data_IF_067646297427
#
_entry.id   IF_067646297427
#
_cell.length_a   1.000
_cell.length_b   1.000
_cell.length_c   1.000
_cell.angle_alpha   90.00
_cell.angle_beta   90.00
_cell.angle_gamma   90.00
#
_symmetry.space_group_name_H-M   'P 1'
#
loop_
_entity.id
_entity.type
_entity.pdbx_description
1 polymer ?
#
# COMPACT_ATOMS: atom_id res chain seq x y z
N UNK A 1 -13.22 5.34 -26.98
CA UNK A 1 -11.99 5.87 -25.69
C UNK A 1 -12.51 5.88 -24.86
N UNK A 2 -12.57 4.84 -23.76
CA UNK A 2 -12.75 4.90 -22.46
C UNK A 2 -12.05 4.15 -21.29
N UNK A 3 -10.66 4.73 -21.46
CA UNK A 3 -9.57 4.16 -20.69
C UNK A 3 -8.82 5.01 -19.57
N UNK A 4 -9.50 6.22 -19.54
CA UNK A 4 -8.91 7.23 -18.33
C UNK A 4 -9.35 7.01 -16.71
N UNK A 5 -11.05 6.67 -16.81
CA UNK A 5 -11.33 6.37 -15.85
C UNK A 5 -10.88 5.26 -14.63
N UNK A 6 -10.14 4.02 -15.41
CA UNK A 6 -9.87 3.00 -14.56
C UNK A 6 -8.21 3.64 -13.92
N UNK A 7 -7.72 4.54 -14.80
CA UNK A 7 -6.08 4.55 -14.34
C UNK A 7 -6.08 5.42 -13.12
N UNK A 8 -6.95 7.13 -13.21
CA UNK A 8 -7.19 7.34 -12.11
C UNK A 8 -7.78 7.34 -10.37
N UNK A 9 -7.71 5.76 -10.13
CA UNK A 9 -7.97 5.36 -9.04
C UNK A 9 -7.51 4.49 -8.81
N UNK A 10 -6.28 3.41 -9.76
CA UNK A 10 -4.97 3.03 -9.12
C UNK A 10 -4.30 3.87 -8.86
N UNK A 11 -3.94 5.24 -9.51
CA UNK A 11 -3.01 5.77 -8.72
C UNK A 11 -3.87 7.08 -7.22
N UNK A 12 -5.25 6.97 -7.25
CA UNK A 12 -4.86 7.70 -5.85
C UNK A 12 -4.86 6.16 -4.68
N UNK A 13 -4.87 5.02 -4.74
CA UNK A 13 -4.27 4.22 -4.09
C UNK A 13 -2.50 3.98 -4.37
N UNK A 14 -2.10 4.46 -5.09
CA UNK A 14 -0.66 4.96 -5.00
C UNK A 14 -0.55 6.00 -3.78
N UNK A 15 -0.78 6.99 -3.66
CA UNK A 15 -1.04 8.09 -2.56
C UNK A 15 -0.85 7.49 -1.51
N UNK A 16 -2.26 6.64 -1.32
CA UNK A 16 -2.47 6.21 0.18
C UNK A 16 -1.89 5.36 0.32
N UNK A 17 -0.97 4.79 0.23
CA UNK A 17 0.07 3.86 0.24
C UNK A 17 1.56 4.32 1.25
N UNK A 18 1.88 5.31 0.16
CA UNK A 18 2.98 5.95 0.27
C UNK A 18 2.96 7.13 1.11
N UNK A 19 2.02 7.99 1.47
CA UNK A 19 1.11 8.90 1.74
C UNK A 19 0.04 8.70 2.90
N UNK A 20 0.41 8.23 4.05
CA UNK A 20 -0.62 8.10 4.57
C UNK A 20 -1.93 9.62 4.64
N UNK A 21 -3.24 9.17 4.20
CA UNK A 21 -4.16 10.36 4.08
C UNK A 21 -4.96 9.97 5.45
N UNK A 22 -3.90 11.04 6.43
CA UNK A 22 -4.16 11.87 7.20
C UNK A 22 -5.02 12.80 6.81
N UNK A 23 -5.70 12.92 6.34
CA UNK A 23 -6.88 13.90 6.23
C UNK A 23 -7.64 13.47 7.29
N UNK A 24 -7.82 14.33 8.32
CA UNK A 24 -8.74 14.75 9.64
C UNK A 24 -8.61 14.06 10.10
N UNK A 25 -7.98 14.16 12.11
CA UNK A 25 -8.80 14.64 13.18
C UNK A 25 -7.78 14.98 14.10
N UNK A 26 -7.70 16.58 14.16
CA UNK A 26 -7.14 17.20 15.30
C UNK A 26 -5.57 16.90 15.64
N UNK A 27 -5.57 18.84 15.12
CA UNK A 27 -4.44 19.77 15.63
C UNK A 27 -3.43 20.10 14.62
N UNK A 28 -3.03 20.77 13.51
CA UNK A 28 -2.31 21.05 12.84
C UNK A 28 -1.18 21.54 13.29
N UNK A 29 -0.30 20.77 13.66
CA UNK A 29 1.58 20.77 13.55
C UNK A 29 2.15 20.95 12.33
N UNK A 30 2.50 21.93 11.91
CA UNK A 30 2.94 22.55 10.45
C UNK A 30 4.01 21.64 10.40
N UNK A 31 3.74 20.22 9.67
CA UNK A 31 4.61 19.15 8.95
C UNK A 31 5.22 19.74 7.92
N UNK A 32 6.70 20.15 8.09
CA UNK A 32 7.57 20.53 6.95
C UNK A 32 7.10 19.62 5.78
N UNK A 33 6.73 20.44 4.92
CA UNK A 33 6.37 19.62 3.58
C UNK A 33 7.70 19.07 2.77
N UNK A 34 8.24 18.21 2.92
CA UNK A 34 9.37 17.68 1.86
C UNK A 34 9.06 17.22 0.94
N UNK A 35 9.52 17.47 -0.16
CA UNK A 35 10.17 17.77 -1.95
C UNK A 35 10.05 16.20 -1.79
N UNK A 36 9.92 15.59 -2.89
CA UNK A 36 9.86 13.94 -3.85
C UNK A 36 11.22 13.51 -3.57
N UNK A 37 12.48 14.46 -3.75
CA UNK A 37 13.65 14.19 -3.65
C UNK A 37 13.96 14.19 -2.43
N UNK A 38 13.86 14.93 -1.53
CA UNK A 38 13.94 14.65 -0.25
C UNK A 38 13.30 13.48 0.70
N UNK A 39 12.01 12.99 0.13
CA UNK A 39 11.46 11.40 0.39
C UNK A 39 12.19 10.34 -0.01
N UNK A 40 13.02 10.48 -0.65
CA UNK A 40 13.40 9.86 -1.79
C UNK A 40 14.50 9.50 -1.58
N UNK A 41 15.39 10.61 -1.33
CA UNK A 41 16.75 10.48 -0.64
C UNK A 41 17.04 9.93 1.23
N UNK A 42 15.39 10.53 1.78
CA UNK A 42 15.83 10.10 3.36
C UNK A 42 15.49 8.72 3.07
N UNK A 43 14.36 7.85 2.23
CA UNK A 43 13.95 6.75 2.61
C UNK A 43 15.05 5.62 2.20
N UNK A 44 15.49 6.05 0.88
CA UNK A 44 17.12 5.65 0.48
C UNK A 44 17.73 5.18 1.37
N UNK A 45 18.43 6.19 2.32
CA UNK A 45 19.25 6.09 3.15
C UNK A 45 19.43 4.74 4.39
N UNK A 46 17.76 4.95 4.63
CA UNK A 46 17.29 3.97 5.36
C UNK A 46 17.03 2.61 4.92
N UNK A 47 16.55 2.59 3.51
CA UNK A 47 16.76 1.17 2.47
C UNK A 47 17.83 0.89 2.78
N UNK A 48 19.02 1.27 2.13
CA UNK A 48 20.67 0.99 2.07
C UNK A 48 21.19 0.35 3.58
N UNK A 49 20.73 1.45 4.54
CA UNK A 49 21.20 0.71 5.65
C UNK A 49 20.46 -0.67 6.35
N UNK A 50 19.37 -0.57 6.09
CA UNK A 50 18.77 -1.65 6.48
C UNK A 50 18.26 -2.84 5.44
N UNK A 51 19.28 -3.26 4.53
CA UNK A 51 18.70 -3.82 3.03
C UNK A 51 18.02 -5.12 3.61
N UNK A 52 18.55 -6.40 4.31
CA UNK A 52 18.60 -7.38 5.01
C UNK A 52 16.64 -7.37 5.50
N UNK A 53 16.57 -5.96 6.18
CA UNK A 53 14.95 -5.81 6.51
C UNK A 53 14.10 -5.15 5.41
N UNK A 54 14.65 -4.89 4.15
CA UNK A 54 13.73 -4.84 2.85
C UNK A 54 13.50 -6.26 2.22
N UNK A 55 14.63 -6.76 1.93
CA UNK A 55 14.11 -8.26 1.46
C UNK A 55 12.90 -9.15 2.31
N UNK A 56 13.51 -9.21 3.89
CA UNK A 56 12.57 -10.22 4.54
C UNK A 56 11.69 -9.48 5.27
N UNK A 57 11.69 -7.96 4.84
CA UNK A 57 10.27 -7.35 5.22
C UNK A 57 8.71 -7.51 4.24
N UNK A 58 9.43 -7.55 3.19
CA UNK A 58 8.53 -7.51 1.74
C UNK A 58 8.27 -9.32 1.18
N UNK A 59 8.46 -9.84 1.54
CA UNK A 59 8.71 -11.28 1.34
C UNK A 59 7.17 -11.74 2.05
N UNK A 60 5.93 -11.58 1.26
CA UNK A 60 4.37 -11.85 1.26
C UNK A 60 4.41 -13.32 1.04
N UNK A 61 5.28 -14.29 0.43
CA UNK A 61 5.39 -15.60 -0.05
C UNK A 61 5.37 -16.35 0.98
N UNK A 62 6.46 -15.89 1.89
CA UNK A 62 7.27 -16.72 3.24
C UNK A 62 5.79 -17.09 4.00
N UNK A 63 6.35 -18.68 4.25
CA UNK A 63 6.06 -19.44 5.26
C UNK A 63 6.08 -18.65 6.45
N UNK A 64 4.55 -18.41 7.11
CA UNK A 64 4.45 -18.44 8.40
C UNK A 64 5.13 -18.61 9.51
N UNK A 65 6.70 -18.06 9.87
CA UNK A 65 6.91 -18.46 11.50
C UNK A 65 6.47 -17.96 12.43
N UNK A 66 5.69 -18.34 13.44
CA UNK A 66 5.42 -17.55 14.67
C UNK A 66 6.13 -17.01 15.47
N UNK A 67 7.24 -17.62 15.31
CA UNK A 67 8.20 -16.48 16.21
C UNK A 67 8.96 -15.31 15.85
N UNK A 68 8.59 -15.01 14.39
CA UNK A 68 8.84 -13.82 13.48
C UNK A 68 7.34 -12.71 13.58
N UNK A 69 6.23 -13.35 14.13
CA UNK A 69 5.22 -12.65 13.82
C UNK A 69 5.42 -11.87 15.14
N UNK A 70 4.72 -10.34 14.73
CA UNK A 70 4.59 -9.31 15.61
C UNK A 70 3.29 -9.45 16.21
N UNK A 71 1.78 -9.82 15.82
CA UNK A 71 0.82 -9.64 15.90
C UNK A 71 0.13 -10.42 14.74
N UNK A 72 -1.29 -10.87 15.42
CA UNK A 72 -2.29 -11.57 14.17
C UNK A 72 -3.24 -10.89 14.05
N UNK A 73 -4.19 -10.34 12.77
CA UNK A 73 -5.31 -9.83 12.72
C UNK A 73 -5.85 -10.78 12.12
N UNK A 74 -7.30 -11.41 12.56
CA UNK A 74 -8.82 -12.20 12.01
C UNK A 74 -7.21 -13.46 11.75
N UNK A 75 -6.68 -13.86 12.59
CA UNK A 75 -5.87 -15.05 11.85
C UNK A 75 -4.67 -14.70 10.71
N UNK A 76 -4.73 -13.63 10.34
CA UNK A 76 -3.22 -13.45 9.46
C UNK A 76 -2.12 -12.70 10.27
N UNK A 77 -1.20 -13.10 10.06
CA UNK A 77 -0.32 -12.77 10.77
C UNK A 77 0.64 -11.33 9.66
N UNK A 78 0.77 -10.53 10.65
CA UNK A 78 1.92 -9.41 10.76
C UNK A 78 3.43 -9.99 11.01
N UNK A 79 4.55 -9.83 10.51
CA UNK A 79 5.45 -9.97 10.90
C UNK A 79 6.03 -8.81 11.58
N UNK A 80 7.22 -8.84 12.22
CA UNK A 80 8.08 -8.02 12.52
C UNK A 80 8.93 -7.31 11.73
N UNK A 81 9.68 -7.77 10.81
CA UNK A 81 9.99 -7.71 10.06
C UNK A 81 9.51 -6.72 8.51
N UNK A 82 8.31 -6.95 8.29
CA UNK A 82 7.70 -6.18 7.56
C UNK A 82 6.65 -4.95 8.57
N UNK A 83 6.62 -5.27 9.56
CA UNK A 83 6.48 -4.03 10.46
C UNK A 83 7.35 -2.74 10.84
N UNK A 84 8.41 -3.38 11.01
CA UNK A 84 9.53 -2.53 11.31
C UNK A 84 9.94 -1.49 10.09
N UNK A 85 9.97 -2.38 8.46
CA UNK A 85 10.63 -2.09 7.43
C UNK A 85 9.57 -0.98 7.09
N UNK A 86 8.24 -0.83 6.86
CA UNK A 86 7.17 -0.34 6.40
C UNK A 86 7.51 1.04 7.56
N UNK A 87 7.29 0.59 8.91
CA UNK A 87 7.62 2.19 9.93
C UNK A 87 8.32 2.46 10.06
N UNK A 88 9.78 2.35 9.35
CA UNK A 88 10.68 2.52 8.92
C UNK A 88 11.11 3.65 8.04
N UNK A 89 10.03 3.25 7.14
CA UNK A 89 9.95 3.95 5.42
C UNK A 89 9.10 4.99 5.97
N UNK A 90 7.76 5.42 6.80
CA UNK A 90 6.94 6.24 7.17
C UNK A 90 8.14 7.38 7.64
N UNK A 91 8.51 6.98 8.90
CA UNK A 91 9.63 7.90 9.68
C UNK A 91 10.72 8.42 9.11
N UNK A 92 11.14 7.76 8.14
CA UNK A 92 12.30 8.19 7.29
C UNK A 92 11.47 9.50 6.29
N UNK A 93 10.92 8.82 5.54
CA UNK A 93 9.96 9.90 4.56
C UNK A 93 9.38 11.14 4.89
N UNK A 94 9.06 11.14 6.94
CA UNK A 94 8.25 12.75 7.33
C UNK A 94 6.92 11.86 7.10
N UNK A 95 6.39 11.38 6.33
CA UNK A 95 5.06 11.08 5.75
C UNK A 95 4.22 9.47 6.90
N UNK A 96 2.90 9.83 6.87
CA UNK A 96 1.81 8.78 7.57
C UNK A 96 2.53 8.43 9.01
N UNK A 97 2.18 7.25 9.59
CA UNK A 97 2.16 6.87 10.65
C UNK A 97 3.97 7.00 11.33
N UNK A 98 3.99 7.89 12.31
CA UNK A 98 5.00 8.46 13.49
C UNK A 98 5.07 7.68 14.75
N UNK A 99 4.26 6.64 14.96
CA UNK A 99 4.34 6.10 15.86
C UNK A 99 4.57 4.39 15.65
N UNK A 100 4.73 3.15 16.29
CA UNK A 100 4.32 1.96 16.09
C UNK A 100 3.02 1.56 16.31
N UNK A 101 2.51 2.05 17.25
CA UNK A 101 0.61 2.27 17.54
C UNK A 101 -0.23 2.75 16.05
N UNK A 102 0.74 4.11 15.65
CA UNK A 102 -0.56 4.76 14.49
C UNK A 102 0.05 3.36 13.47
N UNK A 103 1.36 2.88 12.99
CA UNK A 103 1.60 1.95 11.77
C UNK A 103 0.86 0.81 12.35
N UNK A 104 0.65 -0.11 13.51
CA UNK A 104 -0.44 -1.31 13.83
C UNK A 104 -1.19 -0.53 13.26
N UNK A 105 -2.44 0.04 13.42
CA UNK A 105 -3.47 0.83 12.77
C UNK A 105 -3.59 0.46 11.42
N UNK A 106 -2.76 0.73 10.48
CA UNK A 106 -2.52 0.76 9.18
C UNK A 106 -2.02 -0.65 8.62
N UNK A 107 -1.62 -1.65 9.39
CA UNK A 107 -1.52 -3.24 9.27
C UNK A 107 -3.09 -3.81 9.47
N UNK A 108 -3.62 -3.67 10.91
CA UNK A 108 -4.64 -3.83 10.96
C UNK A 108 -5.99 -3.39 10.00
N UNK A 109 -6.00 -2.61 9.47
CA UNK A 109 -6.47 -2.16 8.16
C UNK A 109 -6.70 -3.24 6.91
N UNK A 110 -5.12 -3.10 6.59
CA UNK A 110 -5.10 -4.06 5.24
C UNK A 110 -5.19 -5.47 5.45
N UNK A 111 -4.93 -6.12 6.82
CA UNK A 111 -5.15 -7.56 7.18
C UNK A 111 -6.45 -7.82 7.39
N UNK A 112 -7.60 -6.73 7.58
CA UNK A 112 -9.40 -6.77 7.55
C UNK A 112 -9.23 -6.88 6.17
N UNK A 113 -9.08 -6.12 5.25
CA UNK A 113 -9.03 -5.77 3.77
C UNK A 113 -8.86 -7.38 3.16
N UNK A 114 -7.55 -7.91 3.44
CA UNK A 114 -7.01 -9.23 2.93
C UNK A 114 -7.94 -10.08 3.48
N UNK A 115 -8.43 -10.50 4.79
CA UNK A 115 -9.17 -10.96 5.37
C UNK A 115 -10.76 -10.90 4.11
N UNK A 116 -11.33 -10.06 4.06
CA UNK A 116 -12.52 -9.98 3.41
C UNK A 116 -12.50 -10.71 1.86
N UNK A 117 -10.99 -10.00 1.10
CA UNK A 117 -10.90 -10.39 0.25
C UNK A 117 -10.57 -11.71 0.17
N UNK A 118 -9.64 -12.96 0.61
CA UNK A 118 -9.66 -14.02 1.27
C UNK A 118 -11.07 -14.93 1.11
N UNK A 119 -11.88 -14.47 1.85
CA UNK A 119 -13.20 -15.24 2.27
C UNK A 119 -14.41 -15.09 1.14
N UNK A 120 -14.13 -14.07 0.55
CA UNK A 120 -14.84 -13.30 -0.82
C UNK A 120 -14.47 -14.71 -2.36
N UNK A 121 -13.33 -14.60 -2.16
CA UNK A 121 -12.44 -15.73 -2.88
C UNK A 121 -11.74 -15.08 -4.11
N UNK A 122 -11.96 -13.60 -4.03
CA UNK A 122 -10.95 -12.56 -5.20
C UNK A 122 -9.69 -11.88 -4.34
N UNK A 123 -8.66 -12.83 -3.92
CA UNK A 123 -7.22 -12.57 -4.13
C UNK A 123 -6.97 -12.43 -5.76
N UNK A 124 -5.57 -11.61 -6.05
CA UNK A 124 -5.32 -11.19 -6.68
C UNK A 124 -4.33 -12.45 -7.70
N UNK A 125 -4.56 -13.02 -8.50
CA UNK A 125 -4.07 -14.00 -9.36
C UNK A 125 -2.04 -13.62 -9.86
N UNK A 126 -1.15 -14.52 -9.78
CA UNK A 126 0.08 -14.26 -9.76
C UNK A 126 0.10 -13.73 -11.62
N UNK A 127 -0.93 -14.05 -12.21
CA UNK A 127 -1.40 -13.29 -13.81
C UNK A 127 -1.52 -12.27 -13.82
N UNK A 128 -2.86 -11.61 -12.62
CA UNK A 128 -3.32 -9.98 -12.21
C UNK A 128 -1.92 -9.09 -12.15
N UNK A 129 -1.13 -9.72 -11.08
CA UNK A 129 -0.06 -8.94 -10.65
C UNK A 129 0.96 -8.62 -11.84
N UNK A 130 1.42 -9.82 -12.37
CA UNK A 130 2.26 -9.72 -13.51
C UNK A 130 1.65 -8.84 -15.02
N UNK A 131 0.47 -8.93 -15.38
CA UNK A 131 -0.20 -7.62 -15.95
C UNK A 131 0.20 -6.36 -15.50
N UNK A 132 -0.20 -6.01 -14.34
CA UNK A 132 -0.17 -5.16 -13.53
C UNK A 132 1.23 -4.45 -13.59
N UNK A 133 2.15 -5.25 -13.45
CA UNK A 133 3.71 -5.14 -12.94
C UNK A 133 4.20 -4.64 -14.42
N UNK A 134 4.15 -5.59 -15.87
CA UNK A 134 3.82 -5.21 -17.23
C UNK A 134 3.65 -3.95 -17.86
N UNK A 135 2.36 -3.54 -17.04
CA UNK A 135 1.52 -2.78 -17.56
C UNK A 135 2.46 -0.87 -17.07
N UNK A 136 2.65 -1.22 -15.57
CA UNK A 136 4.40 -0.49 -15.09
C UNK A 136 5.11 -0.01 -15.50
N UNK A 137 5.52 -1.18 -15.86
CA UNK A 137 7.45 -1.49 -17.26
C UNK A 137 6.97 -0.68 -18.73
N UNK A 138 5.71 -0.70 -18.85
CA UNK A 138 5.55 -0.03 -20.28
C UNK A 138 5.67 1.49 -19.76
N UNK A 139 5.17 1.74 -18.46
CA UNK A 139 4.74 3.39 -18.39
C UNK A 139 6.52 3.64 -18.24
N UNK A 140 7.21 3.21 -17.61
CA UNK A 140 8.70 3.29 -17.40
C UNK A 140 9.22 3.76 -18.36
N UNK A 141 9.02 2.59 -19.86
CA UNK A 141 9.92 3.12 -21.37
C UNK A 141 8.94 4.03 -21.51
N UNK A 142 7.57 4.65 -21.69
CA UNK A 142 7.39 5.25 -22.19
C UNK A 142 7.49 6.72 -21.78
N UNK A 143 7.06 7.18 -20.67
CA UNK A 143 6.82 8.18 -19.68
C UNK A 143 8.09 8.94 -18.88
N UNK A 144 8.93 9.66 -19.90
CA UNK A 144 9.75 10.21 -19.20
C UNK A 144 10.24 10.89 -17.79
N UNK A 145 9.10 11.71 -17.29
CA UNK A 145 8.58 11.69 -15.77
C UNK A 145 9.15 10.72 -14.74
N UNK A 146 7.73 9.54 -14.91
CA UNK A 146 7.56 7.76 -13.72
C UNK A 146 9.05 7.31 -14.22
N UNK A 147 9.42 7.35 -15.55
CA UNK A 147 11.00 6.51 -15.75
C UNK A 147 12.13 7.34 -14.91
N UNK A 148 12.12 8.49 -14.69
CA UNK A 148 13.28 9.55 -13.88
C UNK A 148 12.97 9.06 -12.39
N UNK A 149 11.88 9.20 -11.98
CA UNK A 149 11.41 8.62 -10.29
C UNK A 149 11.71 7.28 -10.45
N UNK A 150 11.66 6.60 -10.86
CA UNK A 150 11.88 4.82 -10.84
C UNK A 150 13.38 5.16 -10.27
N UNK A 151 14.16 5.11 -11.90
CA UNK A 151 15.27 5.36 -11.89
C UNK A 151 16.06 6.30 -10.77
N UNK A 152 15.42 6.87 -10.03
CA UNK A 152 16.19 7.87 -8.88
C UNK A 152 15.77 7.15 -7.49
N UNK A 153 14.45 6.41 -7.81
CA UNK A 153 14.49 5.56 -6.57
C UNK A 153 15.07 4.56 -6.10
N UNK A 154 15.28 3.71 -7.50
CA UNK A 154 16.46 2.52 -7.53
C UNK A 154 17.80 2.92 -7.24
N UNK A 155 18.51 4.10 -7.43
CA UNK A 155 19.75 4.36 -6.95
C UNK A 155 19.77 4.94 -6.06
N UNK A 156 18.85 5.58 -5.19
CA UNK A 156 19.14 5.89 -3.96
C UNK A 156 18.57 5.36 -2.61
N UNK A 157 18.30 4.15 -2.97
CA UNK A 157 17.61 3.09 -2.44
C UNK A 157 18.54 2.04 -2.30
N UNK A 158 19.60 2.07 -3.31
CA UNK A 158 20.74 0.74 -4.08
C UNK A 158 19.98 -0.21 -4.21
N UNK A 159 18.73 -0.44 -4.80
CA UNK A 159 18.40 -1.46 -5.59
C UNK A 159 18.84 -1.86 -6.68
N UNK A 160 18.72 -2.92 -7.29
CA UNK A 160 19.22 -3.91 -8.70
C UNK A 160 17.48 -3.40 -9.17
N UNK A 161 17.47 -3.45 -10.66
CA UNK A 161 15.72 -3.10 -11.24
C UNK A 161 15.41 -4.58 -10.81
N UNK A 162 16.14 -5.55 -10.58
CA UNK A 162 15.03 -7.00 -10.14
C UNK A 162 14.82 -6.92 -8.77
N UNK A 163 15.39 -6.54 -7.54
CA UNK A 163 14.84 -5.99 -6.41
C UNK A 163 14.09 -4.81 -6.63
N UNK A 164 13.68 -4.27 -7.47
CA UNK A 164 12.81 -2.95 -7.25
C UNK A 164 11.36 -3.72 -8.04
N UNK A 165 11.35 -4.24 -9.30
CA UNK A 165 10.53 -5.03 -9.78
C UNK A 165 9.97 -5.68 -9.09
N UNK A 166 10.75 -6.85 -9.20
CA UNK A 166 10.17 -8.31 -8.23
C UNK A 166 10.01 -8.53 -7.14
N UNK A 167 10.78 -7.54 -6.21
CA UNK A 167 10.40 -7.61 -4.56
C UNK A 167 9.43 -6.51 -3.92
N UNK A 168 10.01 -5.28 -4.49
CA UNK A 168 9.20 -3.81 -3.49
C UNK A 168 7.72 -3.38 -4.66
N UNK A 169 7.88 -3.81 -6.06
CA UNK A 169 6.67 -3.24 -6.98
C UNK A 169 5.73 -4.76 -6.46
N UNK A 170 6.19 -5.93 -6.55
CA UNK A 170 5.32 -7.11 -6.68
C UNK A 170 4.74 -7.00 -5.52
N UNK A 171 4.99 -7.14 -3.99
CA UNK A 171 4.61 -6.50 -3.04
C UNK A 171 3.75 -5.36 -2.64
N UNK A 172 3.95 -4.13 -3.47
CA UNK A 172 2.78 -3.11 -3.49
C UNK A 172 1.42 -3.66 -4.32
N UNK A 173 1.93 -3.81 -5.76
CA UNK A 173 0.68 -4.63 -6.64
C UNK A 173 -0.35 -5.10 -5.98
N UNK A 174 0.35 -6.84 -5.13
CA UNK A 174 -0.40 -7.38 -4.42
C UNK A 174 -1.24 -6.80 -3.24
N UNK A 175 -0.88 -5.68 -2.57
CA UNK A 175 -1.87 -4.80 -1.63
C UNK A 175 -2.82 -4.18 -2.44
N UNK A 176 -2.10 -3.06 -3.82
CA UNK A 176 -3.39 -2.37 -4.46
C UNK A 176 -4.30 -3.14 -4.97
N UNK A 177 -3.67 -4.61 -5.75
CA UNK A 177 -4.86 -5.06 -6.37
C UNK A 177 -5.71 -6.14 -5.22
N UNK A 178 -5.50 -6.41 -4.11
CA UNK A 178 -5.90 -6.78 -3.06
C UNK A 178 -7.63 -5.39 -2.32
N UNK A 179 -6.69 -4.63 -2.23
CA UNK A 179 -7.75 -3.28 -2.14
C UNK A 179 -8.58 -3.22 -3.00
N UNK A 180 -8.44 -3.05 -4.39
CA UNK A 180 -9.05 -2.88 -5.47
C UNK A 180 -10.07 -3.72 -5.63
N UNK A 181 -9.90 -4.90 -5.55
CA UNK A 181 -10.75 -6.17 -5.83
C UNK A 181 -12.00 -6.16 -5.00
N UNK A 182 -11.63 -5.74 -3.40
CA UNK A 182 -12.62 -5.38 -2.50
C UNK A 182 -13.36 -4.15 -3.09
N UNK A 183 -12.83 -2.92 -3.07
CA UNK A 183 -13.94 -1.89 -3.52
C UNK A 183 -14.15 -1.91 -4.76
N UNK A 184 -13.91 -2.30 -6.01
CA UNK A 184 -14.95 -3.04 -7.08
C UNK A 184 -15.94 -3.72 -6.96
N UNK A 185 -15.83 -5.02 -5.89
CA UNK A 185 -16.81 -5.83 -5.11
C UNK A 185 -17.67 -5.18 -4.39
N UNK A 186 -17.90 -4.09 -3.86
CA UNK A 186 -18.25 -3.63 -2.45
C UNK A 186 -19.03 -2.08 -3.20
N UNK A 187 -18.24 -1.81 -4.19
CA UNK A 187 -18.86 -0.06 -4.49
C UNK A 187 -19.44 -0.36 -6.16
N UNK A 188 -19.67 -2.19 -6.48
CA UNK A 188 -19.79 -1.93 -8.17
C UNK A 188 -20.85 -0.89 -8.68
N UNK A 189 -21.74 -0.76 -7.96
CA UNK A 189 -22.73 0.12 -8.62
C UNK A 189 -22.59 1.57 -8.54
N UNK A 190 -21.30 1.99 -8.04
CA UNK A 190 -20.64 3.12 -8.44
C UNK A 190 -19.62 3.27 -9.72
N UNK A 191 -19.14 1.75 -9.33
CA UNK A 191 -18.48 1.78 -10.29
C UNK A 191 -18.90 1.63 -11.92
N UNK A 192 -20.15 1.07 -11.87
CA UNK A 192 -21.13 0.56 -13.34
C UNK A 192 -21.42 2.38 -13.79
N UNK A 193 -21.03 3.25 -13.31
CA UNK A 193 -22.04 4.63 -13.99
C UNK A 193 -21.02 4.75 -14.95
N UNK A 194 -21.99 5.38 -16.13
CA UNK A 194 -20.72 6.19 -16.92
C UNK A 194 -20.53 7.41 -17.16
N UNK A 195 -21.07 8.35 -15.68
CA UNK A 195 -20.49 9.37 -15.41
C UNK A 195 -20.64 9.41 -14.01
N UNK A 196 -18.90 9.80 -13.45
CA UNK A 196 -19.18 9.39 -11.85
C UNK A 196 -18.73 11.08 -11.40
N UNK A 197 -20.34 11.20 -10.36
CA UNK A 197 -20.47 12.82 -10.25
C UNK A 197 -19.79 12.93 -8.54
N UNK A 198 -19.08 13.89 -8.39
CA UNK A 198 -18.45 14.12 -6.94
C UNK A 198 -19.51 13.74 -5.62
N UNK A 199 -20.93 13.77 -5.72
CA UNK A 199 -21.37 13.20 -4.43
C UNK A 199 -21.35 11.69 -5.02
N UNK A 200 -21.43 10.85 -6.05
CA UNK A 200 -21.20 9.68 -6.06
C UNK A 200 -19.90 8.83 -5.67
N UNK A 201 -18.10 10.22 -5.48
CA UNK A 201 -17.44 9.66 -5.05
C UNK A 201 -17.50 9.56 -3.16
N UNK A 202 -17.94 10.66 -3.53
CA UNK A 202 -17.69 10.96 -1.56
C UNK A 202 -18.97 9.78 -0.90
N UNK A 203 -19.88 9.21 -1.76
CA UNK A 203 -20.64 8.29 -1.02
C UNK A 203 -20.58 7.05 -1.15
N UNK A 204 -19.61 6.75 -2.33
CA UNK A 204 -18.58 5.29 -2.50
C UNK A 204 -17.53 5.64 -1.32
N UNK A 205 -16.82 6.68 -0.69
CA UNK A 205 -15.87 6.51 0.12
C UNK A 205 -16.66 6.37 1.37
N UNK A 206 -17.55 7.33 1.74
CA UNK A 206 -18.37 6.33 3.36
C UNK A 206 -18.72 5.67 3.17
N UNK A 207 -19.28 4.87 2.20
CA UNK A 207 -19.53 3.00 2.47
C UNK A 207 -18.34 1.91 2.35
N UNK A 208 -17.22 3.03 1.80
CA UNK A 208 -15.97 2.06 1.82
C UNK A 208 -15.77 2.52 3.76
N UNK A 209 -15.24 3.38 3.72
CA UNK A 209 -14.59 3.90 5.25
C UNK A 209 -15.57 2.98 6.39
N UNK A 210 -17.18 3.18 6.04
CA UNK A 210 -17.76 2.69 7.06
C UNK A 210 -17.77 1.24 7.42
N UNK A 211 -18.16 -0.02 5.67
CA UNK A 211 -17.57 -1.42 6.07
C UNK A 211 -16.13 -1.54 6.74
N UNK A 212 -15.14 -0.74 6.07
CA UNK A 212 -13.80 -1.01 6.93
C UNK A 212 -13.83 -0.97 8.28
N UNK A 213 -14.44 0.47 8.82
CA UNK A 213 -13.99 0.47 9.99
C UNK A 213 -15.57 -0.31 10.71
N UNK A 214 -16.65 -0.98 10.39
CA UNK A 214 -17.53 -1.93 10.92
C UNK A 214 -16.56 -3.35 11.42
N UNK A 215 -16.02 -3.59 10.36
CA UNK A 215 -14.61 -4.45 10.11
C UNK A 215 -13.49 -4.92 11.24
N UNK A 216 -13.05 -3.57 11.41
CA UNK A 216 -11.86 -3.59 12.18
C UNK A 216 -12.64 -3.19 13.49
N UNK A 217 -13.55 -3.01 13.76
CA UNK A 217 -14.20 -3.34 14.95
C UNK A 217 -14.53 -4.42 15.77
N UNK A 218 -14.63 -5.36 14.62
CA UNK A 218 -14.67 -6.91 14.93
C UNK A 218 -13.62 -7.70 14.93
N UNK A 219 -12.63 -6.93 14.21
CA UNK A 219 -10.89 -7.94 14.27
C UNK A 219 -10.82 -8.44 15.56
N UNK A 220 -10.22 -9.70 15.44
CA UNK A 220 -9.34 -10.16 16.39
C UNK A 220 -8.22 -10.03 16.57
N UNK A 221 -7.83 -9.27 17.10
CA UNK A 221 -6.21 -8.86 17.45
C UNK A 221 -5.48 -9.79 18.44
N UNK A 222 -4.39 -10.45 18.29
CA UNK A 222 -3.66 -11.04 18.92
C UNK A 222 -2.19 -10.84 18.76
N UNK A 223 -1.63 -9.75 19.79
CA UNK A 223 -0.21 -9.63 20.32
C UNK A 223 0.82 -10.95 21.07
N UNK A 224 1.96 -11.01 20.63
CA UNK A 224 2.31 -12.10 21.33
C UNK A 224 2.94 -12.28 22.50
#
# INVERSE_FOLDING_TARGET
MKKNSIIIIATLLFMAITTGFCIQSGDTKEQKHRTLDEVINATGQFVQKEHQLFLSGLDYTAQVNDKKVAFWVNGLPVSNEELQFRFGLYVSSGTGPQTIDEAKKVFIREKVIQKEVIELGLLPTDKEIDDYIYQEKEMFKNEPEYKAIVEKTIEAWGLTGDEYWNIYERYNVYRILTADKLSKHLLKDFYSKDIITFEDEKQAKEKWDKFIEDKIAKAEIKEK
#
